data_IF_424937094942
#
_entry.id   IF_424937094942
#
_cell.length_a   1.000
_cell.length_b   1.000
_cell.length_c   1.000
_cell.angle_alpha   90.00
_cell.angle_beta   90.00
_cell.angle_gamma   90.00
#
_symmetry.space_group_name_H-M   'P 1'
#
loop_
_entity.id
_entity.type
_entity.pdbx_description
1 polymer ?
#
# COMPACT_ATOMS: atom_id res chain seq x y z
N UNK A 1 1.01 -16.10 -4.78
CA UNK A 1 0.80 -14.70 -5.19
C UNK A 1 -0.43 -14.01 -4.47
N UNK A 2 -0.73 -13.27 -3.67
CA UNK A 2 -2.04 -13.16 -3.22
C UNK A 2 -3.31 -12.02 -3.97
N UNK A 3 -3.88 -12.86 -4.45
CA UNK A 3 -5.24 -12.45 -5.18
C UNK A 3 -6.04 -12.21 -4.47
N UNK A 4 -6.30 -11.21 -3.74
CA UNK A 4 -7.54 -11.25 -2.19
C UNK A 4 -8.99 -11.01 -2.90
N UNK A 5 -8.98 -10.34 -4.10
CA UNK A 5 -10.36 -10.43 -5.00
C UNK A 5 -10.63 -12.12 -5.68
N UNK A 6 -9.16 -12.31 -6.24
CA UNK A 6 -8.94 -13.22 -6.99
C UNK A 6 -8.98 -13.27 -8.48
N UNK A 7 -8.66 -12.07 -8.90
CA UNK A 7 -8.16 -11.20 -10.32
C UNK A 7 -7.00 -11.09 -10.16
N UNK A 8 -6.21 -11.65 -11.47
CA UNK A 8 -5.29 -10.99 -11.79
C UNK A 8 -4.77 -9.91 -12.69
N UNK A 9 -3.68 -9.17 -12.62
CA UNK A 9 -3.13 -8.32 -13.24
C UNK A 9 -3.84 -7.42 -14.97
N UNK A 10 -4.27 -8.72 -15.55
CA UNK A 10 -4.80 -8.97 -17.05
C UNK A 10 -6.85 -8.99 -16.75
N UNK A 11 -6.74 -8.94 -15.84
CA UNK A 11 -8.44 -9.23 -15.48
C UNK A 11 -8.70 -7.90 -16.38
N UNK A 12 -9.92 -8.32 -17.36
CA UNK A 12 -11.19 -7.40 -18.33
C UNK A 12 -12.42 -7.69 -17.69
N UNK A 13 -12.76 -7.67 -16.77
CA UNK A 13 -14.31 -8.56 -16.42
C UNK A 13 -14.80 -7.05 -15.80
N UNK A 14 -14.49 -5.59 -15.99
CA UNK A 14 -15.21 -4.55 -15.79
C UNK A 14 -15.46 -4.11 -16.64
N UNK A 15 -16.09 -2.39 -16.42
CA UNK A 15 -16.36 -1.49 -17.28
C UNK A 15 -16.26 0.14 -17.05
N UNK A 16 -15.48 0.97 -18.03
CA UNK A 16 -15.28 2.23 -18.06
C UNK A 16 -16.17 3.26 -16.92
N UNK A 17 -17.42 3.16 -17.55
CA UNK A 17 -18.79 4.20 -16.50
C UNK A 17 -19.39 3.01 -15.17
N UNK A 18 -19.46 3.95 -13.93
CA UNK A 18 -20.13 2.95 -12.85
C UNK A 18 -21.45 2.85 -13.30
N UNK A 19 -22.12 2.03 -13.13
CA UNK A 19 -23.48 1.40 -13.05
C UNK A 19 -23.60 1.46 -11.85
N UNK A 20 -25.34 1.37 -11.16
CA UNK A 20 -26.28 1.21 -10.06
C UNK A 20 -25.64 -0.33 -9.24
N UNK A 21 -25.34 -0.53 -7.98
CA UNK A 21 -24.65 -2.09 -7.47
C UNK A 21 -23.14 -2.01 -7.54
N UNK A 22 -22.56 -1.11 -8.44
CA UNK A 22 -21.06 -0.74 -8.76
C UNK A 22 -20.47 -0.40 -7.52
N UNK A 23 -18.93 -1.21 -7.54
CA UNK A 23 -17.37 -1.22 -6.52
C UNK A 23 -16.55 -0.47 -7.76
N UNK A 24 -15.77 0.30 -6.98
CA UNK A 24 -14.79 0.87 -8.03
C UNK A 24 -13.72 -0.05 -7.74
N UNK A 25 -12.95 -0.64 -9.33
CA UNK A 25 -11.94 -1.63 -9.19
C UNK A 25 -11.20 -1.10 -9.56
N UNK A 26 -9.43 -0.68 -8.28
CA UNK A 26 -8.44 -0.04 -8.36
C UNK A 26 -7.48 -1.22 -9.58
N UNK A 27 -7.02 -0.53 -10.77
CA UNK A 27 -6.14 -2.17 -11.48
C UNK A 27 -4.92 -0.63 -11.83
N UNK A 28 -3.74 -1.22 -11.99
CA UNK A 28 -2.35 -1.00 -12.97
C UNK A 28 -2.29 -1.34 -14.07
N UNK A 29 -2.07 -0.27 -15.55
CA UNK A 29 -1.61 -1.07 -16.57
C UNK A 29 -0.68 -0.19 -16.96
N UNK A 30 0.38 -0.72 -17.85
CA UNK A 30 1.55 0.39 -18.62
C UNK A 30 2.30 1.73 -17.19
N UNK A 31 2.06 0.88 -15.81
CA UNK A 31 2.79 1.85 -15.01
C UNK A 31 2.28 3.28 -14.70
N UNK A 32 0.46 3.19 -15.02
CA UNK A 32 -0.64 4.04 -14.45
C UNK A 32 -1.59 3.40 -13.42
N UNK A 33 -2.01 3.80 -12.69
CA UNK A 33 -2.99 3.64 -11.56
C UNK A 33 -4.96 4.08 -12.52
N UNK A 34 -5.40 2.99 -12.73
CA UNK A 34 -6.33 3.05 -13.30
C UNK A 34 -7.76 2.87 -12.74
N UNK A 35 -8.95 3.31 -12.92
CA UNK A 35 -10.47 2.62 -12.04
C UNK A 35 -11.04 1.99 -13.04
N UNK A 36 -11.60 1.26 -13.13
CA UNK A 36 -12.55 0.62 -13.75
C UNK A 36 -13.85 0.65 -12.51
N UNK A 37 -15.20 -0.32 -12.92
CA UNK A 37 -16.05 -0.27 -12.25
C UNK A 37 -16.34 -1.74 -12.56
N UNK A 38 -17.23 -2.63 -11.53
CA UNK A 38 -17.64 -3.92 -11.16
C UNK A 38 -18.52 -3.66 -10.49
N UNK A 39 -20.03 -4.67 -11.05
CA UNK A 39 -20.97 -5.18 -9.96
C UNK A 39 -20.86 -5.92 -8.59
N UNK A 40 -21.04 -5.26 -7.82
CA UNK A 40 -20.68 -5.64 -6.45
C UNK A 40 -20.67 -7.22 -6.27
N UNK A 41 -21.42 -7.90 -6.76
CA UNK A 41 -22.52 -9.09 -6.36
C UNK A 41 -21.33 -10.29 -7.77
N UNK A 42 -20.45 -9.61 -8.37
CA UNK A 42 -19.67 -9.93 -9.55
C UNK A 42 -17.86 -10.81 -8.24
N UNK A 43 -18.11 -10.07 -6.98
CA UNK A 43 -17.40 -10.39 -5.79
C UNK A 43 -17.22 -11.44 -5.49
N UNK A 44 -16.73 -12.39 -6.43
CA UNK A 44 -16.79 -14.30 -5.85
C UNK A 44 -15.84 -14.23 -4.16
N UNK A 45 -14.82 -13.86 -4.31
CA UNK A 45 -13.87 -13.57 -3.60
C UNK A 45 -13.48 -12.31 -2.04
N UNK A 46 -13.93 -12.28 -1.26
CA UNK A 46 -13.41 -11.83 0.06
C UNK A 46 -14.65 -10.48 0.05
N UNK A 47 -15.65 -10.57 -0.07
CA UNK A 47 -16.97 -9.67 -1.19
C UNK A 47 -17.03 -8.82 1.15
N UNK A 48 -16.24 -9.35 2.25
CA UNK A 48 -16.61 -8.49 3.32
C UNK A 48 -15.29 -7.40 3.44
N UNK A 49 -14.98 -7.33 2.78
CA UNK A 49 -13.63 -6.07 2.07
C UNK A 49 -13.90 -5.26 1.35
N UNK A 50 -15.15 -5.21 0.83
CA UNK A 50 -15.40 -4.54 -0.32
C UNK A 50 -15.80 -3.17 0.48
N UNK A 51 -16.34 -2.95 1.76
CA UNK A 51 -16.84 -1.80 2.47
C UNK A 51 -15.88 -1.48 3.31
N UNK A 52 -14.46 -1.81 3.16
CA UNK A 52 -13.39 -1.48 4.22
C UNK A 52 -12.58 -0.26 3.50
N UNK A 53 -12.17 0.48 4.63
CA UNK A 53 -11.12 1.20 3.55
C UNK A 53 -10.02 1.00 3.52
N UNK A 54 -9.25 0.97 2.67
CA UNK A 54 -7.72 0.33 2.34
C UNK A 54 -6.98 1.49 1.63
N UNK A 55 -5.69 0.83 2.23
CA UNK A 55 -4.72 1.83 1.86
C UNK A 55 -3.93 0.73 0.76
N UNK A 56 -3.62 0.97 -0.14
CA UNK A 56 -3.24 0.57 -1.13
C UNK A 56 -1.68 0.39 -2.04
N UNK A 57 -0.92 -0.18 -2.21
CA UNK A 57 0.31 -0.16 -2.58
C UNK A 57 1.05 -1.12 -3.67
N UNK A 58 1.55 -0.90 -4.71
CA UNK A 58 2.11 -1.48 -5.81
C UNK A 58 2.55 -2.80 -5.61
N UNK A 59 2.00 -3.52 -5.69
CA UNK A 59 2.60 -5.34 -5.81
C UNK A 59 4.05 -5.36 -6.05
N UNK A 60 4.22 -4.59 -7.22
CA UNK A 60 5.56 -4.80 -7.86
C UNK A 60 6.34 -3.41 -8.06
N UNK A 61 7.54 -3.11 -7.30
CA UNK A 61 7.85 -1.85 -6.95
C UNK A 61 9.51 -2.46 -6.57
N UNK A 62 10.20 -1.25 -7.14
CA UNK A 62 11.69 -1.16 -6.50
C UNK A 62 12.71 -1.32 -7.74
N UNK A 63 13.83 -0.06 -7.63
CA UNK A 63 14.94 -0.24 -8.41
C UNK A 63 16.10 -1.13 -8.23
N UNK A 64 16.60 -2.06 -8.79
CA UNK A 64 18.02 -2.79 -8.23
C UNK A 64 19.16 -2.00 -7.92
N UNK A 65 19.62 -2.52 -7.03
CA UNK A 65 21.20 -2.04 -6.68
C UNK A 65 21.53 -0.32 -6.69
N UNK A 66 19.95 0.30 -6.53
CA UNK A 66 20.09 1.72 -6.37
C UNK A 66 20.03 2.43 -4.96
N UNK A 67 20.86 2.63 -4.15
CA UNK A 67 21.25 3.46 -2.77
C UNK A 67 20.70 5.08 -2.52
N UNK A 68 20.44 5.72 -2.28
CA UNK A 68 18.90 5.54 -1.06
C UNK A 68 18.30 4.75 -1.76
N UNK A 69 17.42 3.65 -1.48
CA UNK A 69 16.21 2.72 -2.19
C UNK A 69 14.76 3.17 -2.29
N UNK A 70 13.66 3.27 -2.81
CA UNK A 70 12.48 3.99 -2.61
C UNK A 70 12.11 2.65 -2.13
N UNK A 71 12.32 0.92 -2.47
CA UNK A 71 11.82 0.24 -2.02
C UNK A 71 10.22 -0.42 -2.05
N UNK A 72 9.65 0.79 -1.94
CA UNK A 72 8.19 0.64 -2.17
C UNK A 72 7.51 1.36 -3.31
N UNK A 73 6.44 1.39 -4.08
CA UNK A 73 5.65 2.57 -4.93
C UNK A 73 4.91 3.51 -3.54
N UNK A 74 4.64 4.01 -4.28
CA UNK A 74 3.79 5.54 -3.94
C UNK A 74 2.44 4.56 -3.37
N UNK A 75 2.21 4.60 -1.59
CA UNK A 75 0.46 4.21 -1.32
C UNK A 75 -0.52 5.54 -1.39
N UNK A 76 -1.62 4.78 -1.86
CA UNK A 76 -2.57 5.63 -1.75
C UNK A 76 -3.86 4.52 -1.41
N UNK A 77 -4.54 5.90 -0.78
CA UNK A 77 -6.10 5.75 -0.12
C UNK A 77 -6.83 5.29 -1.10
N UNK A 78 -8.03 4.25 -0.92
CA UNK A 78 -9.12 4.04 -1.66
C UNK A 78 -9.79 3.66 -0.89
N UNK A 79 -10.96 4.51 -1.13
CA UNK A 79 -11.95 4.53 -0.36
C UNK A 79 -13.15 3.67 -0.34
N UNK A 80 -14.02 3.47 0.44
CA UNK A 80 -15.30 2.56 0.44
C UNK A 80 -16.56 2.74 -0.45
N UNK A 81 -17.19 2.00 -1.33
CA UNK A 81 -16.47 0.70 -1.69
C UNK A 81 -15.43 0.66 -2.89
N UNK A 82 -14.35 -0.35 -2.44
CA UNK A 82 -13.73 -0.54 -3.60
C UNK A 82 -13.09 -2.51 -3.33
N UNK A 83 -12.52 -2.32 -4.22
CA UNK A 83 -11.64 -3.61 -5.12
C UNK A 83 -10.52 -3.45 -5.90
N UNK A 84 -9.33 -3.98 -5.71
CA UNK A 84 -8.52 -4.18 -6.60
C UNK A 84 -7.91 -5.22 -7.31
N UNK A 85 -7.08 -5.78 -8.44
CA UNK A 85 -6.58 -6.40 -9.20
C UNK A 85 -5.28 -6.75 -8.52
N UNK A 86 -4.71 -8.15 -8.54
CA UNK A 86 -3.31 -8.01 -7.98
C UNK A 86 -2.11 -7.49 -8.32
N UNK A 87 -2.45 -6.56 -9.03
CA UNK A 87 -1.42 -5.37 -9.65
C UNK A 87 -0.98 -4.56 -7.84
N UNK A 88 -2.14 -4.19 -6.87
CA UNK A 88 -2.04 -4.17 -5.63
C UNK A 88 -1.95 -5.27 -4.46
N UNK A 89 -1.05 -4.50 -3.50
CA UNK A 89 -1.08 -4.97 -1.73
C UNK A 89 -2.34 -4.55 -1.64
N UNK A 90 -3.00 -4.59 -0.16
CA UNK A 90 -3.37 -3.90 0.68
C UNK A 90 -3.85 -3.93 2.30
N UNK A 91 -3.51 -2.75 2.75
CA UNK A 91 -3.96 -3.25 4.15
C UNK A 91 -5.61 -2.70 4.05
N UNK A 92 -6.08 -2.92 5.21
CA UNK A 92 -7.44 -2.41 5.66
C UNK A 92 -7.65 -2.12 6.94
N UNK A 93 -8.40 -1.03 7.05
CA UNK A 93 -9.24 -0.11 8.25
C UNK A 93 -10.28 -0.01 8.22
N UNK A 94 -10.95 0.48 9.48
CA UNK A 94 -12.65 0.83 9.33
C UNK A 94 -13.02 2.47 9.22
N UNK A 95 -11.73 2.88 8.87
CA UNK A 95 -12.50 4.22 8.76
C UNK A 95 -11.27 5.33 7.71
N UNK A 96 -12.16 6.55 7.26
CA UNK A 96 -10.98 7.04 6.40
C UNK A 96 -9.95 7.65 7.62
N UNK A 97 -10.21 7.87 8.77
CA UNK A 97 -9.15 8.66 9.41
C UNK A 97 -8.06 7.48 9.77
N UNK A 98 -8.58 6.73 10.12
CA UNK A 98 -6.98 5.24 10.16
C UNK A 98 -6.68 5.04 8.92
N UNK A 99 -6.83 5.19 7.88
CA UNK A 99 -6.56 5.15 6.23
C UNK A 99 -5.65 6.03 6.10
N UNK A 100 -6.01 7.24 6.76
CA UNK A 100 -4.81 8.85 6.42
C UNK A 100 -3.65 8.31 7.40
N UNK A 101 -3.65 7.65 8.80
CA UNK A 101 -3.05 7.33 9.71
C UNK A 101 -1.89 5.92 9.08
N UNK A 102 -2.25 5.39 8.46
CA UNK A 102 -1.72 4.12 8.05
C UNK A 102 -1.29 4.63 6.97
N UNK A 103 -1.52 5.41 5.99
CA UNK A 103 -0.81 5.61 5.13
C UNK A 103 0.07 6.92 5.17
N UNK A 104 0.38 7.45 6.39
CA UNK A 104 1.20 8.20 6.39
C UNK A 104 2.58 7.27 7.23
N UNK A 105 2.18 5.90 7.74
CA UNK A 105 2.91 5.45 8.64
C UNK A 105 3.86 4.49 6.98
N UNK A 106 2.80 3.71 6.07
CA UNK A 106 3.67 3.26 5.00
C UNK A 106 4.99 4.07 4.10
N UNK A 107 4.43 5.39 4.17
CA UNK A 107 5.52 6.21 3.51
C UNK A 107 6.90 6.54 4.03
N UNK A 108 7.11 6.45 5.47
CA UNK A 108 8.36 6.72 6.48
C UNK A 108 9.15 6.06 5.58
N UNK A 109 10.81 6.55 5.82
CA UNK A 109 11.58 5.71 5.97
C UNK A 109 12.20 4.58 6.84
N UNK A 110 11.23 4.91 8.11
CA UNK A 110 11.35 3.84 9.23
C UNK A 110 11.15 2.30 8.40
N UNK A 111 9.42 2.54 8.55
CA UNK A 111 8.70 1.33 7.66
C UNK A 111 9.26 0.95 6.40
N UNK A 112 9.58 1.56 5.31
CA UNK A 112 10.26 1.53 4.30
C UNK A 112 11.53 0.60 4.25
N UNK A 113 12.44 1.35 5.16
CA UNK A 113 13.63 0.41 6.00
C UNK A 113 13.44 -1.15 6.14
N UNK A 114 12.61 -1.17 7.74
CA UNK A 114 11.96 -2.50 7.72
C UNK A 114 11.28 -3.19 6.86
N UNK A 115 10.85 -2.62 5.84
CA UNK A 115 10.18 -3.94 4.71
C UNK A 115 11.95 -4.27 3.83
N UNK A 116 12.50 -3.46 3.59
CA UNK A 116 13.96 -3.67 2.53
C UNK A 116 14.35 -4.85 3.38
N UNK A 117 14.67 -4.95 4.59
CA UNK A 117 15.26 -5.85 5.18
C UNK A 117 14.73 -7.24 4.96
N UNK A 118 13.29 -7.89 4.73
CA UNK A 118 12.54 -8.87 3.86
C UNK A 118 12.39 -8.70 2.24
N UNK A 119 12.65 -7.22 2.00
CA UNK A 119 11.87 -7.62 0.08
C UNK A 119 13.03 -7.90 -0.50
N UNK A 120 13.21 -9.10 -1.31
CA UNK A 120 14.56 -9.55 -1.74
C UNK A 120 14.11 -9.31 -3.23
N UNK A 121 13.17 -9.38 -3.73
CA UNK A 121 13.00 -9.27 -4.92
C UNK A 121 11.66 -7.99 -5.01
N UNK A 122 11.68 -7.87 -6.54
CA UNK A 122 10.28 -6.53 -7.12
C UNK A 122 9.44 -6.81 -6.29
N UNK A 123 8.96 -7.62 -6.23
CA UNK A 123 7.62 -8.19 -5.54
C UNK A 123 7.44 -7.89 -4.31
N UNK A 124 6.66 -6.83 -3.47
CA UNK A 124 6.09 -7.55 -2.10
C UNK A 124 4.78 -8.59 -2.17
N UNK A 125 5.03 -9.58 -1.05
CA UNK A 125 3.93 -9.84 -0.54
C UNK A 125 3.80 -9.86 1.09
N UNK A 126 2.89 -10.30 1.61
CA UNK A 126 2.72 -10.44 2.88
C UNK A 126 3.51 -10.62 4.11
N UNK A 127 4.70 -11.75 3.49
CA UNK A 127 5.58 -12.20 4.28
C UNK A 127 7.14 -11.05 4.36
N UNK A 128 6.56 -10.08 3.15
CA UNK A 128 7.34 -9.05 3.28
C UNK A 128 7.23 -7.78 4.48
N UNK A 129 5.84 -7.86 5.05
CA UNK A 129 5.77 -6.75 6.29
C UNK A 129 5.89 -7.71 7.94
N UNK A 130 6.50 -8.94 7.71
CA UNK A 130 6.14 -9.46 8.82
C UNK A 130 7.27 -8.78 10.20
N UNK A 131 8.06 -8.26 9.82
CA UNK A 131 8.81 -7.80 10.43
C UNK A 131 8.42 -5.96 11.07
N UNK A 132 7.41 -5.34 10.31
CA UNK A 132 6.81 -3.98 10.95
C UNK A 132 6.04 -3.94 12.17
N UNK A 133 6.42 -3.29 13.06
CA UNK A 133 5.59 -3.39 13.82
C UNK A 133 4.40 -2.42 13.75
N UNK A 134 2.93 -3.24 14.13
CA UNK A 134 1.72 -2.50 14.11
C UNK A 134 1.67 -1.24 14.86
N UNK A 135 0.93 -0.42 14.18
CA UNK A 135 1.11 0.87 15.22
C UNK A 135 -0.46 1.66 15.52
N UNK A 136 -0.71 2.41 16.62
CA UNK A 136 -2.01 3.01 16.41
C UNK A 136 -2.09 3.54 15.42
N UNK A 137 -3.66 3.46 14.89
CA UNK A 137 -3.93 4.25 13.87
C UNK A 137 -4.83 5.55 14.28
N UNK A 138 -4.30 6.55 15.29
CA UNK A 138 -4.77 7.35 16.02
C UNK A 138 -4.50 8.90 15.52
N UNK A 139 -3.36 8.81 14.69
CA UNK A 139 -2.61 9.69 14.47
C UNK A 139 -1.63 9.86 13.12
N UNK A 140 -1.46 10.94 12.47
CA UNK A 140 -0.22 11.14 11.17
C UNK A 140 1.20 10.51 11.68
N UNK A 141 2.01 9.31 11.27
CA UNK A 141 2.81 9.50 11.34
C UNK A 141 4.28 10.20 11.21
N UNK A 142 5.30 10.31 11.26
CA UNK A 142 6.60 10.84 11.13
C UNK A 142 7.92 9.98 11.05
N UNK A 143 8.82 9.99 10.33
CA UNK A 143 9.97 9.50 10.52
C UNK A 143 10.17 9.58 12.28
N UNK A 144 10.42 11.22 12.61
CA UNK A 144 10.94 11.52 13.69
C UNK A 144 10.18 10.95 14.92
N UNK A 145 8.56 11.05 14.78
CA UNK A 145 8.49 10.03 15.25
C UNK A 145 8.19 8.82 16.20
N UNK A 146 8.85 8.03 15.20
CA UNK A 146 9.08 6.64 14.89
C UNK A 146 10.60 6.52 15.85
N UNK A 147 11.58 7.73 15.51
CA UNK A 147 12.76 7.34 16.19
C UNK A 147 12.52 7.18 16.98
N UNK A 148 11.89 8.23 17.51
CA UNK A 148 11.57 8.66 18.92
C UNK A 148 11.24 7.51 19.99
N UNK A 149 10.07 6.94 19.04
CA UNK A 149 9.24 5.76 20.16
C UNK A 149 10.37 4.52 19.98
N UNK A 150 10.81 4.43 19.22
CA UNK A 150 12.07 3.36 19.51
C UNK A 150 12.78 3.83 19.74
N UNK A 151 13.68 4.52 20.32
CA UNK A 151 15.03 4.98 20.90
C UNK A 151 15.77 4.94 19.92
N UNK A 152 15.58 5.14 18.57
CA UNK A 152 16.68 5.33 17.84
C UNK A 152 18.30 6.08 17.89
N UNK A 153 19.46 5.87 17.97
CA UNK A 153 20.74 6.36 18.01
C UNK A 153 20.46 7.33 16.83
N UNK A 154 21.40 8.42 16.97
CA UNK A 154 21.62 9.08 16.20
C UNK A 154 22.16 8.57 14.76
N UNK A 155 23.35 7.30 15.15
CA UNK A 155 23.72 6.34 13.85
C UNK A 155 22.87 5.85 13.54
N UNK A 156 21.76 4.61 14.03
CA UNK A 156 20.97 4.20 13.71
C UNK A 156 20.14 5.19 12.53
N UNK A 157 19.41 6.20 13.40
CA UNK A 157 19.02 7.40 11.70
C UNK A 157 19.59 7.59 10.48
N UNK A 158 20.62 7.86 10.96
CA UNK A 158 21.67 8.44 9.80
C UNK A 158 22.02 7.14 8.53
N UNK A 159 21.93 5.55 9.44
CA UNK A 159 22.11 4.79 8.43
C UNK A 159 20.34 4.09 7.88
N UNK A 160 19.72 4.64 8.59
CA UNK A 160 18.09 4.63 7.59
C UNK A 160 18.27 5.38 6.98
N UNK A 161 18.62 6.75 7.10
CA UNK A 161 18.42 7.80 6.03
C UNK A 161 19.29 7.66 4.63
N UNK A 162 20.38 7.29 5.16
CA UNK A 162 21.29 6.70 3.93
C UNK A 162 20.89 5.74 3.03
N UNK A 163 20.12 4.55 3.29
CA UNK A 163 19.56 3.63 2.64
C UNK A 163 18.44 3.87 2.28
N UNK A 164 16.93 4.56 2.28
CA UNK A 164 15.82 5.00 2.25
C UNK A 164 16.16 6.27 1.75
N UNK A 165 14.84 6.29 0.45
CA UNK A 165 14.93 7.71 0.06
C UNK A 165 13.63 8.30 0.65
N UNK A 166 13.23 9.81 0.43
CA UNK A 166 12.08 10.13 0.99
C UNK A 166 10.97 9.70 0.12
N UNK A 167 9.80 9.92 0.47
CA UNK A 167 8.53 9.49 -0.05
C UNK A 167 8.03 11.11 0.15
N UNK A 168 7.60 12.21 -1.17
CA UNK A 168 7.17 12.92 -1.33
C UNK A 168 5.53 12.73 -1.23
N UNK A 169 4.58 13.75 -0.85
CA UNK A 169 3.62 13.79 -0.31
C UNK A 169 2.71 13.35 -1.55
N UNK A 170 1.78 12.45 -1.79
CA UNK A 170 1.35 12.32 -3.32
C UNK A 170 0.39 14.32 -3.58
N UNK A 171 0.67 14.41 -4.74
CA UNK A 171 0.02 15.34 -5.50
C UNK A 171 -1.30 15.09 -5.55
N UNK A 172 -1.87 15.85 -4.88
CA UNK A 172 -3.64 15.64 -4.79
C UNK A 172 -3.78 15.47 -6.00
#
# INVERSE_FOLDING_TARGET
MDKEFGWTSNFEGFHAKQKPNDVALHYGRSGKRLIGWINRDAVGKSPHLIDKWKVMVPQAYGERGTRPATVLGPSFIAGSPSVCTQTYLFFYVGSKKEANSLNSYLRTRFFRFLVSLRKITQHATRSTYTWVPQQAWDRTWTDEALYTKYNLTKADIAFIESMIRPMDAPNE
#
